data_IF_151644093527
#
_entry.id   IF_151644093527
#
_cell.length_a   1.000
_cell.length_b   1.000
_cell.length_c   1.000
_cell.angle_alpha   90.00
_cell.angle_beta   90.00
_cell.angle_gamma   90.00
#
_symmetry.space_group_name_H-M   'P 1'
#
loop_
_entity.id
_entity.type
_entity.pdbx_description
1 polymer ?
#
# COMPACT_ATOMS: atom_id res chain seq x y z
N UNK A 1 -5.09 -9.12 -1.54
CA UNK A 1 -3.93 -9.64 -1.56
C UNK A 1 -3.19 -10.40 -2.63
N UNK A 2 -4.13 -10.73 -3.36
CA UNK A 2 -3.57 -11.64 -4.58
C UNK A 2 -2.52 -10.68 -5.29
N UNK A 3 -2.91 -9.64 -5.67
CA UNK A 3 -2.96 -8.78 -6.14
C UNK A 3 -1.40 -8.23 -6.14
N UNK A 4 -0.80 -8.08 -4.78
CA UNK A 4 0.77 -7.63 -4.08
C UNK A 4 1.28 -8.77 -4.67
N UNK A 5 1.10 -10.40 -4.45
CA UNK A 5 1.72 -11.72 -4.17
C UNK A 5 2.17 -11.87 -6.18
N UNK A 6 1.21 -11.40 -6.94
CA UNK A 6 0.82 -12.17 -8.33
C UNK A 6 1.04 -11.04 -9.43
N UNK A 7 1.25 -9.51 -9.10
CA UNK A 7 0.91 -8.47 -9.85
C UNK A 7 2.25 -7.24 -9.75
N UNK A 8 1.96 -6.97 -8.37
CA UNK A 8 2.93 -5.70 -7.99
C UNK A 8 4.39 -6.55 -7.31
N UNK A 9 4.39 -7.65 -6.90
CA UNK A 9 5.89 -8.19 -6.87
C UNK A 9 6.67 -8.66 -7.74
N UNK A 10 6.36 -9.44 -8.84
CA UNK A 10 6.48 -9.97 -10.13
C UNK A 10 7.18 -8.87 -10.31
N UNK A 11 6.21 -7.67 -10.99
CA UNK A 11 6.40 -6.17 -11.74
C UNK A 11 7.96 -5.73 -10.66
N UNK A 12 7.96 -5.51 -9.85
CA UNK A 12 8.45 -5.01 -9.15
C UNK A 12 10.41 -5.35 -9.12
N UNK A 13 10.27 -6.87 -9.35
CA UNK A 13 11.49 -7.56 -10.07
C UNK A 13 12.07 -7.44 -11.21
N UNK A 14 11.62 -6.58 -12.15
CA UNK A 14 11.87 -5.92 -12.92
C UNK A 14 12.39 -4.96 -12.97
N UNK A 15 14.00 -4.80 -13.44
CA UNK A 15 14.66 -3.75 -13.54
C UNK A 15 14.18 -2.14 -13.93
N UNK A 16 13.43 -2.58 -15.06
CA UNK A 16 13.34 -1.08 -15.94
C UNK A 16 12.06 -0.69 -15.00
N UNK A 17 11.14 -1.46 -14.40
CA UNK A 17 10.16 -0.91 -13.17
C UNK A 17 11.09 -0.46 -11.99
N UNK A 18 12.01 -1.58 -11.02
CA UNK A 18 12.11 -0.61 -10.34
C UNK A 18 12.84 0.44 -10.09
N UNK A 19 13.73 0.62 -11.39
CA UNK A 19 14.55 1.97 -11.40
C UNK A 19 14.14 2.79 -11.31
N UNK A 20 12.50 3.15 -12.73
CA UNK A 20 11.92 3.57 -13.20
C UNK A 20 10.97 4.29 -12.70
N UNK A 21 10.33 3.78 -11.62
CA UNK A 21 9.00 3.95 -11.15
C UNK A 21 8.74 3.85 -10.00
N UNK A 22 8.40 5.08 -9.48
CA UNK A 22 7.66 5.69 -8.42
C UNK A 22 6.41 4.98 -7.47
N UNK A 23 6.62 3.80 -6.65
CA UNK A 23 5.42 3.24 -6.27
C UNK A 23 4.66 4.11 -5.36
N UNK A 24 3.82 5.15 -4.99
CA UNK A 24 3.32 5.45 -4.16
C UNK A 24 1.89 4.33 -3.49
N UNK A 25 1.93 3.76 -2.17
CA UNK A 25 1.01 3.03 -1.73
C UNK A 25 0.23 3.62 -1.19
N UNK A 26 -1.24 3.37 -0.85
CA UNK A 26 -1.80 4.53 -0.31
C UNK A 26 -2.58 3.22 0.40
N UNK A 27 -3.14 3.08 1.80
CA UNK A 27 -3.64 1.81 2.82
C UNK A 27 -4.72 2.97 3.67
N UNK A 28 -5.87 2.13 2.93
CA UNK A 28 -6.76 2.90 3.18
C UNK A 28 -8.21 1.88 2.76
N UNK A 29 -7.92 1.71 1.42
CA UNK A 29 -9.42 0.61 0.91
C UNK A 29 -10.51 1.36 1.05
N UNK A 30 -11.35 0.44 1.30
CA UNK A 30 -12.79 1.10 1.21
C UNK A 30 -13.24 1.38 2.89
N UNK A 31 -12.35 2.21 3.57
CA UNK A 31 -12.43 2.53 4.51
C UNK A 31 -13.11 3.72 5.20
N UNK A 32 -13.83 4.38 6.00
CA UNK A 32 -14.45 5.48 5.97
C UNK A 32 -13.95 5.81 7.04
N UNK A 33 -13.69 7.71 6.54
CA UNK A 33 -13.58 8.80 7.71
C UNK A 33 -14.56 9.51 8.11
N UNK A 34 -15.27 9.28 9.71
CA UNK A 34 -15.59 10.49 9.91
C UNK A 34 -14.97 11.45 10.72
N UNK A 35 -14.97 12.70 10.39
CA UNK A 35 -14.72 13.84 10.76
C UNK A 35 -14.40 14.22 12.51
N UNK A 36 -15.93 14.26 12.75
CA UNK A 36 -16.57 14.60 14.48
C UNK A 36 -17.10 13.73 14.98
N UNK A 37 -16.78 12.79 15.75
CA UNK A 37 -15.15 12.76 16.12
C UNK A 37 -14.37 12.27 15.05
N UNK A 38 -12.96 12.36 15.04
CA UNK A 38 -12.20 11.54 14.16
C UNK A 38 -12.78 10.42 13.88
N UNK A 39 -12.76 9.58 13.21
CA UNK A 39 -12.76 8.04 13.43
C UNK A 39 -12.80 7.43 12.01
N UNK A 40 -11.64 6.56 12.23
CA UNK A 40 -11.45 5.60 10.87
C UNK A 40 -11.91 4.31 11.15
N UNK A 41 -13.36 3.65 10.16
CA UNK A 41 -13.78 2.65 10.36
C UNK A 41 -12.93 1.81 8.89
N UNK A 42 -12.89 0.52 9.07
CA UNK A 42 -12.74 -0.31 7.98
C UNK A 42 -13.83 -1.41 7.63
N UNK A 43 -14.22 -2.14 6.15
CA UNK A 43 -14.50 -2.41 6.10
C UNK A 43 -14.60 -4.14 6.28
N UNK A 44 -13.56 -4.78 6.73
CA UNK A 44 -13.26 -5.95 7.70
C UNK A 44 -12.63 -5.64 8.94
N UNK A 45 -13.40 -4.47 9.86
CA UNK A 45 -12.74 -4.47 11.20
C UNK A 45 -11.68 -3.91 11.44
N UNK A 46 -11.77 -3.79 12.98
CA UNK A 46 -10.25 -3.48 13.81
C UNK A 46 -8.81 -3.99 12.96
N UNK A 47 -8.78 -5.60 12.56
CA UNK A 47 -7.54 -6.12 12.19
C UNK A 47 -7.11 -5.14 11.02
N UNK A 48 -7.97 -5.17 9.66
CA UNK A 48 -7.48 -4.60 8.57
C UNK A 48 -7.52 -2.68 9.06
N UNK A 49 -7.78 -1.94 10.02
CA UNK A 49 -7.61 -0.79 10.04
C UNK A 49 -6.15 -0.94 10.52
N UNK A 50 -5.24 -2.04 11.87
CA UNK A 50 -4.37 -2.24 12.50
C UNK A 50 -3.78 -2.52 11.40
N UNK A 51 -3.41 -2.90 10.24
CA UNK A 51 -2.63 -3.42 9.35
C UNK A 51 -2.92 -2.28 8.57
N UNK A 52 -3.34 -1.20 7.83
CA UNK A 52 -3.68 -0.11 7.30
C UNK A 52 -2.45 1.09 8.28
N UNK A 53 -3.16 0.32 9.28
CA UNK A 53 -2.05 2.11 10.34
C UNK A 53 -0.22 1.55 10.29
N UNK A 54 -0.63 -0.01 10.44
CA UNK A 54 1.30 -0.16 10.78
C UNK A 54 1.54 -0.50 8.92
N UNK A 55 1.37 -0.69 8.14
CA UNK A 55 1.93 0.22 6.77
C UNK A 55 2.24 1.91 6.74
N UNK A 56 1.31 2.56 7.24
CA UNK A 56 1.03 3.73 7.45
C UNK A 56 2.31 4.45 7.87
N UNK A 57 2.42 3.50 8.99
CA UNK A 57 3.49 3.91 10.12
C UNK A 57 4.83 3.19 9.44
N UNK A 58 4.75 2.29 8.52
CA UNK A 58 6.10 1.49 8.35
C UNK A 58 6.91 2.48 7.13
N UNK A 59 5.93 3.02 5.89
CA UNK A 59 5.86 4.22 4.88
C UNK A 59 6.25 5.42 5.46
N UNK A 60 5.47 6.07 6.37
CA UNK A 60 6.49 7.21 7.81
C UNK A 60 7.88 7.41 7.95
N UNK A 61 8.16 6.16 8.34
CA UNK A 61 9.59 5.61 9.03
C UNK A 61 10.68 5.44 7.61
N UNK A 62 10.24 4.68 6.64
CA UNK A 62 11.03 4.37 5.71
C UNK A 62 10.89 4.94 4.59
N UNK A 63 11.84 6.27 3.75
CA UNK A 63 11.58 7.48 2.58
C UNK A 63 12.53 6.12 1.66
N UNK A 64 12.31 5.01 1.59
CA UNK A 64 12.85 4.40 0.29
C UNK A 64 11.75 3.83 0.26
N UNK A 65 11.81 3.95 -1.54
CA UNK A 65 10.52 3.14 -2.20
C UNK A 65 10.79 1.64 -2.73
N UNK A 66 11.74 1.24 -2.63
CA UNK A 66 11.85 -0.38 -2.91
C UNK A 66 11.57 -0.76 -1.49
N UNK A 67 12.07 0.01 -0.27
CA UNK A 67 11.98 -0.61 1.38
C UNK A 67 10.06 -0.66 1.42
N UNK A 68 9.54 0.73 1.17
CA UNK A 68 7.84 0.29 0.65
C UNK A 68 7.39 -0.96 0.07
N UNK A 69 8.03 -0.80 -1.34
CA UNK A 69 7.35 -1.83 -1.83
C UNK A 69 7.51 -3.28 -1.59
N UNK A 70 8.82 -3.69 -1.11
CA UNK A 70 8.66 -5.01 -1.11
C UNK A 70 8.30 -5.47 0.88
N UNK A 71 8.11 -4.08 1.63
CA UNK A 71 7.31 -4.59 2.84
C UNK A 71 6.40 -4.94 2.42
N UNK A 72 5.41 -3.72 1.79
CA UNK A 72 4.00 -4.21 1.48
C UNK A 72 3.86 -5.96 0.81
N UNK A 73 4.21 -6.05 -0.33
CA UNK A 73 4.39 -6.64 -1.16
C UNK A 73 4.59 -8.57 -0.09
N UNK A 74 5.53 -8.22 1.05
CA UNK A 74 5.90 -9.15 2.09
C UNK A 74 4.67 -9.33 3.13
N UNK A 75 4.13 -8.29 3.64
CA UNK A 75 3.23 -8.42 4.50
C UNK A 75 2.10 -8.85 3.86
N UNK A 76 1.33 -8.29 2.76
CA UNK A 76 0.38 -8.59 2.08
C UNK A 76 0.13 -10.37 1.22
N UNK A 77 1.63 -10.59 1.03
CA UNK A 77 1.29 -11.85 1.27
C UNK A 77 1.72 -13.11 2.15
N UNK A 78 1.33 -12.68 3.22
CA UNK A 78 1.53 -13.48 4.39
C UNK A 78 0.20 -14.36 5.11
N UNK A 79 -0.41 -15.13 5.36
CA UNK A 79 -1.44 -15.73 5.74
C UNK A 79 -2.44 -14.09 6.58
N UNK A 80 -1.94 -13.78 7.53
CA UNK A 80 -2.39 -12.62 8.67
C UNK A 80 -1.92 -11.32 8.19
N UNK A 81 -1.56 -10.92 7.30
CA UNK A 81 -1.21 -9.45 7.22
C UNK A 81 -1.15 -8.58 8.38
N UNK A 82 -2.09 -8.08 8.90
CA UNK A 82 -2.15 -6.80 10.09
C UNK A 82 -1.09 -7.02 11.03
N UNK A 83 -0.84 -8.63 11.26
CA UNK A 83 0.63 -8.57 12.67
C UNK A 83 2.11 -9.28 12.13
N UNK A 84 2.07 -9.08 10.40
CA UNK A 84 2.96 -9.72 9.66
C UNK A 84 4.18 -8.99 10.15
N UNK A 85 4.05 -7.33 10.07
CA UNK A 85 4.45 -6.48 10.07
C UNK A 85 6.67 -6.26 10.61
N UNK A 86 6.28 -6.87 11.83
CA UNK A 86 7.56 -7.30 12.12
C UNK A 86 9.01 -8.98 11.51
N UNK A 87 7.62 -9.43 11.57
CA UNK A 87 8.06 -10.37 10.47
C UNK A 87 8.90 -10.40 9.18
N UNK A 88 8.22 -9.52 8.90
CA UNK A 88 8.59 -8.79 7.10
C UNK A 88 9.66 -8.28 7.17
N UNK A 89 9.85 -7.20 8.12
CA UNK A 89 10.88 -6.20 8.50
C UNK A 89 12.25 -7.23 8.49
N UNK A 90 12.09 -7.87 9.57
CA UNK A 90 13.12 -8.83 9.57
C UNK A 90 13.35 -9.68 8.69
N UNK A 91 12.89 -10.57 7.62
CA UNK A 91 12.76 -11.16 6.35
C UNK A 91 13.65 -10.18 5.47
N UNK A 92 13.44 -9.18 5.32
CA UNK A 92 13.47 -8.23 4.54
C UNK A 92 15.05 -6.98 5.01
N UNK A 93 15.42 -7.67 6.02
CA UNK A 93 16.38 -6.99 6.80
C UNK A 93 16.12 -5.43 6.81
N UNK A 94 15.09 -4.53 7.36
CA UNK A 94 14.89 -3.27 7.45
C UNK A 94 14.68 -2.72 9.10
N UNK A 95 14.90 -1.55 9.16
CA UNK A 95 14.30 -1.24 10.39
C UNK A 95 12.87 -1.51 11.06
N UNK A 96 12.71 -2.01 12.22
CA UNK A 96 11.06 -1.83 12.56
C UNK A 96 11.09 -1.17 13.80
N UNK A 97 12.01 -0.34 13.92
CA UNK A 97 12.15 0.34 15.10
C UNK A 97 11.06 1.84 15.35
N UNK A 98 9.91 1.67 16.21
CA UNK A 98 9.22 2.60 16.47
C UNK A 98 7.84 2.67 15.49
N UNK A 99 7.94 1.59 14.78
CA UNK A 99 6.63 1.28 13.83
C UNK A 99 5.42 0.85 14.60
N UNK A 100 5.47 0.02 15.48
CA UNK A 100 4.39 -0.56 16.85
C UNK A 100 3.99 0.44 17.07
N UNK A 101 5.32 1.13 18.26
CA UNK A 101 4.77 2.52 18.90
C UNK A 101 3.64 3.28 18.18
N UNK A 102 3.98 4.21 16.94
CA UNK A 102 3.34 4.44 16.02
C UNK A 102 1.38 4.00 15.59
N UNK A 103 2.02 2.63 15.32
CA UNK A 103 0.64 1.92 15.00
C UNK A 103 -0.33 1.90 16.08
N UNK A 104 -0.13 1.93 17.17
CA UNK A 104 -1.02 1.89 18.44
C UNK A 104 -1.59 3.52 18.68
N UNK A 105 -0.12 4.27 18.34
CA UNK A 105 -0.66 5.76 18.62
C UNK A 105 -1.23 6.89 18.43
N UNK A 106 -1.30 7.53 18.64
CA UNK A 106 -1.94 9.01 17.92
C UNK A 106 -1.35 8.84 16.78
N UNK A 107 -0.18 8.71 15.94
CA UNK A 107 0.73 9.16 14.72
C UNK A 107 -0.19 8.13 13.60
N UNK A 108 -0.94 7.40 13.56
CA UNK A 108 -1.31 6.10 13.32
C UNK A 108 -3.04 6.76 12.53
N UNK A 109 -3.87 7.60 13.51
CA UNK A 109 -4.85 8.20 13.53
C UNK A 109 -4.17 9.62 12.12
N UNK A 110 -4.01 10.28 12.78
CA UNK A 110 -3.17 11.32 11.46
C UNK A 110 -3.04 10.47 10.12
N UNK A 111 -1.76 9.82 9.72
CA UNK A 111 -1.58 8.67 8.63
C UNK A 111 -2.63 7.77 8.14
N UNK A 112 -3.68 7.75 8.70
CA UNK A 112 -5.00 6.89 8.55
C UNK A 112 -5.85 8.00 7.83
N UNK A 113 -5.61 9.16 8.61
CA UNK A 113 -7.01 10.45 7.76
C UNK A 113 -6.43 10.75 6.75
N UNK A 114 -5.33 10.88 6.40
CA UNK A 114 -4.34 11.07 5.27
C UNK A 114 -4.84 10.13 4.07
N UNK A 115 -4.39 9.32 4.45
CA UNK A 115 -4.78 8.49 3.66
C UNK A 115 -5.75 8.09 2.87
N UNK A 116 -7.13 8.07 4.17
CA UNK A 116 -8.61 8.39 4.04
C UNK A 116 -8.76 9.54 2.81
N UNK A 117 -8.19 10.41 3.29
CA UNK A 117 -8.64 11.77 2.20
C UNK A 117 -8.26 12.07 1.09
N UNK A 118 -6.86 11.38 0.83
CA UNK A 118 -6.23 10.55 -0.62
C UNK A 118 -7.16 9.90 -1.15
N UNK A 119 -7.58 8.51 -0.84
CA UNK A 119 -8.54 7.26 -1.55
C UNK A 119 -10.00 8.37 -2.00
N UNK A 120 -10.37 9.15 -0.70
CA UNK A 120 -11.96 9.86 -1.25
C UNK A 120 -11.29 11.09 -2.19
N UNK A 121 -10.35 11.35 -2.45
CA UNK A 121 -10.50 12.85 -3.51
C UNK A 121 -9.89 12.03 -4.81
N UNK A 122 -9.26 10.33 -4.46
CA UNK A 122 -8.75 9.73 -6.15
C UNK A 122 -10.29 10.10 -6.74
N UNK A 123 -9.59 10.13 -7.99
CA UNK A 123 -10.08 10.02 -9.64
C UNK A 123 -9.80 9.17 -10.56
N UNK A 124 -9.91 8.24 -10.80
CA UNK A 124 -11.92 8.38 -11.12
C UNK A 124 -11.85 7.45 -9.52
N UNK A 125 -13.15 7.94 -8.69
CA UNK A 125 -14.03 7.14 -8.01
C UNK A 125 -13.22 5.58 -7.36
N UNK A 126 -13.19 5.33 -6.74
CA UNK A 126 -12.66 3.64 -5.95
C UNK A 126 -14.04 2.64 -6.06
N UNK A 127 -13.79 2.11 -6.82
CA UNK A 127 -14.87 0.89 -7.14
C UNK A 127 -14.29 -0.38 -6.41
N UNK A 128 -12.99 -1.07 -6.55
CA UNK A 128 -12.17 -2.07 -6.42
C UNK A 128 -11.09 -1.38 -5.53
N UNK A 129 -10.59 -3.03 -4.72
CA UNK A 129 -9.42 -2.57 -4.27
C UNK A 129 -8.86 -3.97 -4.61
N UNK A 130 -7.23 -3.98 -4.94
CA UNK A 130 -6.52 -2.82 -4.82
C UNK A 130 -6.70 -1.51 -6.39
N UNK A 131 -6.65 -0.41 -5.88
CA UNK A 131 -6.93 0.21 -7.16
C UNK A 131 -5.53 0.87 -7.41
N UNK A 132 -5.66 1.35 -9.18
CA UNK A 132 -4.15 1.41 -9.70
C UNK A 132 -4.89 2.81 -10.73
N UNK A 133 -3.95 4.05 -10.57
CA UNK A 133 -3.81 5.09 -11.09
C UNK A 133 -5.01 5.48 -12.29
N UNK A 134 -5.54 5.09 -13.04
CA UNK A 134 -6.66 5.30 -14.15
C UNK A 134 -7.69 3.90 -14.15
N UNK A 135 -8.49 4.13 -15.16
CA UNK A 135 -10.08 2.97 -14.95
C UNK A 135 -9.47 2.09 -16.03
N UNK A 136 -8.39 2.65 -17.12
CA UNK A 136 -7.90 1.44 -18.31
C UNK A 136 -7.04 0.83 -17.28
N UNK A 137 -5.60 1.65 -16.97
CA UNK A 137 -4.83 1.06 -16.25
C UNK A 137 -5.30 -0.05 -15.05
N UNK A 138 -5.97 0.59 -14.70
CA UNK A 138 -6.77 -0.95 -13.81
C UNK A 138 -7.30 -2.15 -14.10
N UNK A 139 -8.21 -1.81 -15.06
CA UNK A 139 -8.53 -3.23 -16.02
C UNK A 139 -6.96 -4.28 -16.11
N UNK A 140 -6.37 -3.38 -17.08
CA UNK A 140 -5.09 -4.21 -17.34
C UNK A 140 -4.64 -4.63 -16.20
N UNK A 141 -3.90 -4.01 -15.38
CA UNK A 141 -3.22 -4.43 -14.11
C UNK A 141 -3.27 -5.24 -13.46
N UNK A 142 -4.90 -5.69 -13.43
CA UNK A 142 -5.26 -7.35 -12.65
C UNK A 142 -5.12 -8.06 -13.49
N UNK A 143 -4.46 -8.32 -14.52
CA UNK A 143 -3.89 -9.09 -15.57
C UNK A 143 -2.40 -9.49 -15.87
N UNK A 144 -2.02 -8.01 -15.91
CA UNK A 144 -0.64 -8.20 -16.13
C UNK A 144 -0.33 -5.93 -16.06
N UNK A 145 0.18 -6.10 -14.36
CA UNK A 145 0.46 -5.06 -13.71
C UNK A 145 1.89 -4.37 -14.71
N UNK A 146 2.75 -5.32 -14.51
CA UNK A 146 4.37 -5.64 -15.71
C UNK A 146 4.37 -4.85 -16.92
N UNK A 147 3.09 -5.52 -17.70
CA UNK A 147 3.21 -4.99 -19.33
C UNK A 147 2.77 -4.01 -19.31
N UNK A 148 1.60 -3.26 -18.15
CA UNK A 148 1.17 -2.28 -18.49
C UNK A 148 2.28 -0.73 -18.12
N UNK A 149 3.21 -1.05 -17.25
CA UNK A 149 4.54 -0.11 -16.84
C UNK A 149 4.99 0.07 -17.87
N UNK A 150 5.70 -1.53 -18.64
CA UNK A 150 6.07 -1.14 -19.40
C UNK A 150 6.21 -0.28 -20.73
N UNK A 151 4.66 -0.68 -21.08
CA UNK A 151 4.30 0.13 -21.85
C UNK A 151 4.57 1.84 -22.25
N UNK A 152 3.92 2.15 -21.09
CA UNK A 152 4.07 3.21 -20.39
C UNK A 152 5.70 4.39 -20.14
N UNK A 153 6.42 3.07 -19.73
CA UNK A 153 7.78 3.88 -20.13
C UNK A 153 8.58 3.83 -21.38
N UNK A 154 8.15 2.78 -22.11
CA UNK A 154 8.33 2.68 -23.65
C UNK A 154 7.85 3.76 -24.68
N UNK A 155 6.83 4.19 -24.46
CA UNK A 155 5.96 5.22 -24.75
C UNK A 155 6.17 7.19 -24.46
N UNK A 156 6.80 6.83 -23.63
CA UNK A 156 8.11 8.30 -23.04
C UNK A 156 8.96 8.58 -23.72
N UNK A 157 9.32 8.20 -25.17
CA UNK A 157 10.16 8.58 -25.79
C UNK A 157 10.08 8.29 -27.37
#
# INVERSE_FOLDING_TARGET
>A
MHFFKTQLGPAYENKQVSENVYFELVPFGHGKVEENPFKVTCQHGVKECMGNAMHACFFARHNNNEEQVKFGVCTMSTKNPPTSGEMCAKELNYSYDGVDVCTNGKESEMYQIKNGRRTLDFKPKLKVVPTVYNAEDQKNSLNDLKQVILSKLNNNY
#
